data_IF_568018480094
#
_entry.id   IF_568018480094
#
_cell.length_a   1.000
_cell.length_b   1.000
_cell.length_c   1.000
_cell.angle_alpha   90.00
_cell.angle_beta   90.00
_cell.angle_gamma   90.00
#
_symmetry.space_group_name_H-M   'P 1'
#
loop_
_entity.id
_entity.type
_entity.pdbx_description
1 polymer ?
#
# COMPACT_ATOMS: atom_id res chain seq x y z
N UNK A 1 13.55 -16.36 -21.38
CA UNK A 1 13.71 -15.59 -22.22
C UNK A 1 13.11 -14.13 -22.16
N UNK A 2 13.16 -13.29 -22.99
CA UNK A 2 12.99 -11.71 -22.60
C UNK A 2 11.24 -11.17 -22.95
N UNK A 3 10.80 -11.71 -23.27
CA UNK A 3 9.38 -11.83 -23.81
C UNK A 3 8.56 -12.68 -22.38
N UNK A 4 8.93 -13.43 -21.53
CA UNK A 4 8.77 -14.57 -20.49
C UNK A 4 8.40 -12.83 -18.86
N UNK A 5 10.32 -12.39 -19.20
CA UNK A 5 10.55 -11.32 -18.16
C UNK A 5 10.06 -10.07 -18.37
N UNK A 6 9.94 -9.47 -19.62
CA UNK A 6 9.00 -8.62 -20.06
C UNK A 6 7.69 -8.49 -19.23
N UNK A 7 7.01 -9.73 -19.51
CA UNK A 7 5.94 -9.96 -18.98
C UNK A 7 5.64 -9.35 -17.45
N UNK A 8 6.59 -10.73 -16.68
CA UNK A 8 7.03 -10.59 -15.15
C UNK A 8 7.25 -9.06 -14.68
N UNK A 9 8.17 -8.37 -15.49
CA UNK A 9 8.29 -6.93 -15.23
C UNK A 9 6.66 -6.34 -15.39
N UNK A 10 6.15 -6.15 -16.36
CA UNK A 10 4.77 -5.28 -16.37
C UNK A 10 3.81 -5.87 -15.42
N UNK A 11 3.74 -6.95 -14.75
CA UNK A 11 2.69 -7.60 -13.68
C UNK A 11 3.47 -7.35 -12.28
N UNK A 12 4.88 -7.12 -11.98
CA UNK A 12 5.10 -6.65 -11.08
C UNK A 12 4.96 -4.72 -10.86
N UNK A 13 4.54 -3.86 -12.02
CA UNK A 13 4.36 -2.57 -12.11
C UNK A 13 3.25 -2.63 -12.22
N UNK A 14 2.44 -3.38 -12.99
CA UNK A 14 0.55 -2.98 -12.43
C UNK A 14 0.34 -3.01 -10.67
N UNK A 15 0.61 -4.59 -10.23
CA UNK A 15 0.51 -4.65 -9.09
C UNK A 15 1.72 -3.10 -8.33
N UNK A 16 2.82 -2.93 -8.19
CA UNK A 16 2.92 -1.13 -8.01
C UNK A 16 1.69 -0.63 -7.48
N UNK A 17 1.04 -0.15 -8.78
CA UNK A 17 -0.04 0.83 -9.37
C UNK A 17 -0.90 0.88 -8.48
N UNK A 18 -1.02 -0.73 -8.25
CA UNK A 18 -2.23 -1.27 -7.38
C UNK A 18 -2.27 -0.85 -6.19
N UNK A 19 -0.94 -1.46 -5.71
CA UNK A 19 -1.33 -1.35 -4.47
C UNK A 19 -1.03 0.44 -3.65
N UNK A 20 -0.09 1.03 -4.37
CA UNK A 20 0.05 2.30 -4.14
C UNK A 20 -1.68 3.21 -4.14
N UNK A 21 -2.31 3.04 -5.31
CA UNK A 21 -3.94 3.14 -5.26
C UNK A 21 -4.69 2.72 -3.57
N UNK A 22 -4.70 1.81 -3.63
CA UNK A 22 -5.15 1.46 -2.76
C UNK A 22 -4.71 1.73 -1.30
N UNK A 23 -3.54 1.95 -0.95
CA UNK A 23 -2.60 2.86 -0.26
C UNK A 23 -3.12 4.12 0.45
N UNK A 24 -3.42 5.21 -1.28
CA UNK A 24 -3.45 6.15 -1.40
C UNK A 24 -5.14 6.12 -0.76
N UNK A 25 -5.60 5.25 -1.26
CA UNK A 25 -7.38 5.43 -0.34
C UNK A 25 -7.27 5.19 0.97
N UNK A 26 -6.62 4.39 1.46
CA UNK A 26 -6.45 4.18 2.85
C UNK A 26 -6.24 4.91 3.83
N UNK A 27 -5.12 5.66 3.33
CA UNK A 27 -4.83 6.91 3.98
C UNK A 27 -5.43 8.20 4.02
N UNK A 28 -6.39 8.26 2.92
CA UNK A 28 -7.95 9.53 2.72
C UNK A 28 -8.68 8.98 3.83
N UNK A 29 -8.55 7.89 3.93
CA UNK A 29 -9.83 7.00 5.17
C UNK A 29 -9.35 7.39 6.45
N UNK A 30 -8.03 7.03 6.73
CA UNK A 30 -7.38 7.48 7.75
C UNK A 30 -7.23 8.89 8.31
N UNK A 31 -7.36 10.30 7.34
CA UNK A 31 -7.31 11.47 7.65
C UNK A 31 -8.60 11.82 7.89
N UNK A 32 -9.52 11.56 7.15
CA UNK A 32 -10.79 11.28 7.64
C UNK A 32 -11.15 10.87 9.02
N UNK A 33 -10.80 9.79 9.51
CA UNK A 33 -11.24 9.42 10.82
C UNK A 33 -10.08 10.51 11.71
N UNK A 34 -9.36 10.57 11.65
CA UNK A 34 -8.16 11.71 12.32
C UNK A 34 -9.23 13.13 12.88
N UNK A 35 -9.67 13.53 11.47
CA UNK A 35 -10.08 14.96 11.26
C UNK A 35 -11.65 15.27 11.91
N UNK A 36 -12.20 13.57 12.09
CA UNK A 36 -13.55 13.10 13.05
C UNK A 36 -13.50 12.77 13.96
N UNK A 37 -12.37 13.07 14.59
CA UNK A 37 -12.14 12.92 16.48
C UNK A 37 -12.71 10.78 16.63
N UNK A 38 -12.08 10.31 15.61
CA UNK A 38 -12.46 9.29 15.54
C UNK A 38 -11.59 8.50 16.84
N UNK A 39 -12.68 7.35 17.78
CA UNK A 39 -11.85 6.81 18.78
C UNK A 39 -10.61 5.81 18.56
N UNK A 40 -11.36 5.45 17.43
CA UNK A 40 -10.59 4.14 16.71
C UNK A 40 -9.51 4.80 15.35
N UNK A 41 -8.97 5.82 15.48
CA UNK A 41 -8.48 6.87 14.31
C UNK A 41 -7.25 6.52 14.82
N UNK A 42 -6.26 6.60 15.45
CA UNK A 42 -4.78 6.12 16.25
C UNK A 42 -4.82 4.72 15.43
N UNK A 43 -5.79 3.85 15.80
CA UNK A 43 -5.54 2.44 15.48
C UNK A 43 -5.59 2.07 13.97
N UNK A 44 -6.06 2.97 13.22
CA UNK A 44 -6.49 2.55 12.12
C UNK A 44 -4.93 2.87 11.31
N UNK A 45 -4.59 4.31 12.25
CA UNK A 45 -3.11 4.74 11.45
C UNK A 45 -2.23 3.95 11.56
N UNK A 46 -2.06 3.41 12.89
CA UNK A 46 -0.71 2.32 13.25
C UNK A 46 -1.00 1.17 12.21
N UNK A 47 -2.19 0.93 11.86
CA UNK A 47 -2.32 -0.47 10.81
C UNK A 47 -2.22 -0.03 9.35
N UNK A 48 -2.55 1.22 9.34
CA UNK A 48 -1.84 1.46 7.80
C UNK A 48 -0.25 1.47 7.89
N UNK A 49 1.01 2.41 8.89
CA UNK A 49 2.02 2.30 8.88
C UNK A 49 2.47 1.06 8.81
N UNK A 50 1.79 0.24 9.61
CA UNK A 50 2.75 -1.59 9.67
C UNK A 50 1.88 -2.27 8.33
N UNK A 51 1.31 -1.59 7.98
CA UNK A 51 1.03 -2.30 6.17
C UNK A 51 1.83 -1.78 5.21
N UNK A 52 2.25 -0.74 5.21
CA UNK A 52 2.70 0.34 4.51
C UNK A 52 4.01 -0.74 4.62
N UNK A 53 5.24 -0.53 6.09
CA UNK A 53 6.11 -1.16 6.13
C UNK A 53 6.67 -2.38 5.87
N UNK A 54 5.54 -3.23 5.74
CA UNK A 54 5.47 -4.67 5.25
C UNK A 54 5.42 -4.87 3.81
N UNK A 55 4.74 -4.20 3.06
CA UNK A 55 4.59 -4.04 1.66
C UNK A 55 5.60 -3.60 1.38
N UNK A 56 6.85 -2.58 1.67
CA UNK A 56 8.26 -1.72 1.35
C UNK A 56 9.02 -2.99 1.58
N UNK A 57 9.11 -3.74 2.57
CA UNK A 57 9.76 -4.99 2.98
C UNK A 57 9.66 -6.43 1.88
N UNK A 58 8.52 -6.45 1.68
CA UNK A 58 8.46 -6.82 0.54
C UNK A 58 8.76 -6.78 -0.17
N UNK A 59 8.31 -5.99 -1.22
CA UNK A 59 9.30 -5.14 -2.41
C UNK A 59 10.70 -5.07 -2.41
N UNK A 60 11.35 -4.87 -1.26
CA UNK A 60 12.71 -5.23 -1.06
C UNK A 60 13.68 -6.67 -0.81
N UNK A 61 12.82 -7.48 -0.65
CA UNK A 61 13.16 -8.83 -0.92
C UNK A 61 12.68 -9.55 -2.45
N UNK A 62 11.92 -8.90 -2.74
CA UNK A 62 11.62 -9.39 -4.50
C UNK A 62 12.77 -8.87 -5.18
#
# INVERSE_FOLDING_TARGET
TDTAKEGADTILDVAKYILAAVLGIALVFVIYSLATNNPHAKEYLLGWIIAVVVIMVAFLII
#
